data_IF_452057412033
#
_entry.id   IF_452057412033
#
_cell.length_a   1.000
_cell.length_b   1.000
_cell.length_c   1.000
_cell.angle_alpha   90.00
_cell.angle_beta   90.00
_cell.angle_gamma   90.00
#
_symmetry.space_group_name_H-M   'P 1'
#
loop_
_entity.id
_entity.type
_entity.pdbx_description
1 polymer ?
#
# COMPACT_ATOMS: atom_id res chain seq x y z
N UNK A 1 8.81 2.32 22.02
CA UNK A 1 10.02 3.52 22.05
C UNK A 1 10.95 2.92 20.81
N UNK A 2 11.25 1.93 20.33
CA UNK A 2 12.16 1.59 19.11
C UNK A 2 12.06 2.40 18.08
N UNK A 3 10.28 2.22 17.78
CA UNK A 3 9.66 3.00 16.83
C UNK A 3 9.54 4.32 17.16
N UNK A 4 9.31 4.92 18.09
CA UNK A 4 9.31 6.38 17.76
C UNK A 4 10.52 6.79 17.56
N UNK A 5 11.67 6.57 18.42
CA UNK A 5 13.01 6.98 18.14
C UNK A 5 13.57 7.13 16.79
N UNK A 6 13.01 5.95 16.17
CA UNK A 6 13.11 5.85 14.43
C UNK A 6 12.62 6.47 13.74
N UNK A 7 11.56 7.14 14.21
CA UNK A 7 10.88 8.02 13.47
C UNK A 7 10.96 9.40 13.86
N UNK A 8 12.05 9.56 14.94
CA UNK A 8 12.21 11.12 15.35
C UNK A 8 13.52 11.25 14.61
N UNK A 9 14.41 10.03 14.45
CA UNK A 9 15.89 9.98 13.63
C UNK A 9 15.41 10.76 12.17
N UNK A 10 14.21 9.83 11.71
CA UNK A 10 13.90 9.90 9.78
C UNK A 10 13.65 11.24 10.22
N UNK A 11 12.74 12.07 10.63
CA UNK A 11 12.57 13.31 10.88
C UNK A 11 13.73 14.12 10.66
N UNK A 12 14.65 13.89 11.94
CA UNK A 12 15.81 14.54 11.97
C UNK A 12 16.71 14.73 10.47
N UNK A 13 16.76 13.33 9.90
CA UNK A 13 17.34 13.20 8.85
C UNK A 13 16.91 14.01 7.56
N UNK A 14 15.27 13.93 7.41
CA UNK A 14 14.67 14.53 6.29
C UNK A 14 14.62 15.56 6.58
N UNK A 15 14.86 16.47 7.69
CA UNK A 15 14.74 18.07 7.98
C UNK A 15 15.94 18.58 7.56
N UNK A 16 16.96 18.33 8.23
CA UNK A 16 18.24 18.56 9.04
C UNK A 16 19.62 18.25 7.63
N UNK A 17 19.41 16.72 7.52
CA UNK A 17 20.87 16.45 6.84
C UNK A 17 20.19 15.95 5.20
N UNK A 18 19.01 15.88 4.95
CA UNK A 18 18.82 16.06 3.15
C UNK A 18 18.94 17.79 2.48
N UNK A 19 19.26 17.89 1.20
CA UNK A 19 19.83 19.08 0.35
C UNK A 19 18.66 19.98 0.62
N UNK A 20 18.66 21.45 0.43
CA UNK A 20 17.60 21.95 -0.28
C UNK A 20 16.89 21.63 -1.50
N UNK A 21 17.34 20.74 -2.11
CA UNK A 21 16.23 20.52 -3.48
C UNK A 21 16.01 19.47 -3.38
N UNK A 22 16.27 18.42 -2.52
CA UNK A 22 15.31 17.31 -2.11
C UNK A 22 14.11 17.81 -0.97
N UNK A 23 14.19 18.79 -0.10
CA UNK A 23 13.48 19.13 1.06
C UNK A 23 12.38 20.15 0.25
N UNK A 24 12.91 20.74 -1.29
CA UNK A 24 12.11 22.05 -1.54
C UNK A 24 10.81 21.11 -2.55
N UNK A 25 10.69 20.14 -2.74
CA UNK A 25 9.35 19.33 -3.09
C UNK A 25 8.16 19.05 -1.72
N UNK A 26 9.10 18.66 -1.22
CA UNK A 26 8.24 17.83 0.43
C UNK A 26 7.39 18.95 1.01
N UNK A 27 8.58 20.49 1.09
CA UNK A 27 7.95 21.33 1.65
C UNK A 27 7.22 22.16 0.76
N UNK A 28 6.60 22.73 -0.94
CA UNK A 28 6.05 22.91 -1.59
C UNK A 28 6.84 24.16 -2.36
N UNK A 29 8.02 24.40 -2.26
CA UNK A 29 9.15 25.15 -3.19
C UNK A 29 9.77 24.91 -3.82
N UNK A 30 9.14 24.34 -4.94
CA UNK A 30 9.30 23.51 -6.24
C UNK A 30 8.58 22.01 -6.44
N UNK A 31 8.13 21.97 -7.71
CA UNK A 31 7.11 21.30 -8.49
C UNK A 31 8.41 19.69 -8.87
N UNK A 32 7.88 18.78 -8.46
CA UNK A 32 8.88 17.20 -8.95
C UNK A 32 9.11 17.51 -10.26
N UNK A 33 10.17 17.05 -10.42
CA UNK A 33 10.38 16.56 -11.62
C UNK A 33 10.22 15.11 -12.39
N UNK A 34 10.12 15.35 -14.13
CA UNK A 34 9.78 13.64 -14.46
C UNK A 34 10.30 13.89 -15.98
N UNK A 35 11.38 12.59 -16.56
CA UNK A 35 11.44 12.67 -17.84
C UNK A 35 10.82 12.19 -18.42
N UNK A 36 10.67 12.17 -19.88
CA UNK A 36 9.90 11.54 -20.52
C UNK A 36 10.00 9.76 -21.05
N UNK A 37 9.11 9.20 -20.54
CA UNK A 37 9.54 7.38 -20.66
C UNK A 37 8.01 7.34 -21.91
N UNK A 38 8.84 6.95 -22.58
CA UNK A 38 7.71 6.05 -23.90
C UNK A 38 7.74 4.37 -23.95
N UNK A 39 8.27 3.77 -23.17
CA UNK A 39 8.58 2.26 -23.39
C UNK A 39 6.75 1.78 -22.30
N UNK A 40 6.87 0.65 -22.79
CA UNK A 40 5.41 -0.10 -21.98
C UNK A 40 5.40 -0.69 -21.10
N UNK A 41 5.24 -1.07 -20.11
CA UNK A 41 5.58 -1.59 -19.10
C UNK A 41 3.97 -2.83 -19.15
N UNK A 42 2.79 -2.32 -19.08
CA UNK A 42 2.13 -2.70 -19.13
C UNK A 42 0.73 -2.89 -20.00
N UNK A 43 0.39 -3.69 -21.24
CA UNK A 43 0.28 -3.78 -22.49
C UNK A 43 -1.09 -3.56 -22.26
N UNK A 44 -2.49 -3.93 -21.18
CA UNK A 44 -3.54 -4.51 -21.33
C UNK A 44 -4.13 -3.82 -20.21
N UNK A 45 -3.52 -2.62 -19.67
CA UNK A 45 -3.83 -1.80 -18.93
C UNK A 45 -3.54 -0.34 -18.47
N UNK A 46 -3.80 0.99 -19.24
CA UNK A 46 -3.65 2.00 -19.57
C UNK A 46 -3.16 2.70 -17.87
N UNK A 47 -3.94 2.82 -17.02
CA UNK A 47 -3.50 3.49 -16.44
C UNK A 47 -2.61 2.67 -14.63
N UNK A 48 -2.27 1.54 -14.90
CA UNK A 48 -1.02 0.82 -14.84
C UNK A 48 -0.03 0.92 -15.26
N UNK A 49 -0.06 1.10 -16.73
CA UNK A 49 0.93 1.53 -17.40
C UNK A 49 1.89 3.08 -17.24
N UNK A 50 0.60 3.89 -17.24
CA UNK A 50 1.22 5.32 -16.70
C UNK A 50 1.79 5.38 -15.33
N UNK A 51 1.14 4.70 -14.88
CA UNK A 51 1.98 4.66 -13.49
C UNK A 51 3.27 4.35 -13.41
N UNK A 52 3.60 3.18 -13.75
CA UNK A 52 4.65 2.65 -14.74
C UNK A 52 5.32 3.39 -14.96
N UNK A 53 5.15 4.41 -16.02
CA UNK A 53 6.03 5.05 -16.51
C UNK A 53 6.08 6.40 -15.84
N UNK A 54 5.36 7.35 -15.10
CA UNK A 54 5.22 8.25 -13.94
C UNK A 54 6.52 7.54 -12.91
N UNK A 55 6.15 6.72 -12.38
CA UNK A 55 7.54 6.25 -11.34
C UNK A 55 8.73 5.95 -11.92
N UNK A 56 8.91 5.41 -12.76
CA UNK A 56 10.22 5.50 -13.82
C UNK A 56 10.74 6.59 -14.28
N UNK A 57 10.29 7.49 -14.33
CA UNK A 57 10.00 8.91 -15.16
C UNK A 57 10.78 9.74 -14.20
N UNK A 58 9.93 9.77 -12.78
CA UNK A 58 9.96 10.85 -11.59
C UNK A 58 11.53 11.09 -11.24
N UNK A 59 11.76 12.21 -11.07
CA UNK A 59 13.36 13.11 -10.60
C UNK A 59 13.00 12.85 -8.63
N UNK A 60 12.20 13.21 -8.66
CA UNK A 60 12.04 13.47 -7.03
C UNK A 60 10.85 12.66 -6.42
N UNK A 61 9.46 12.42 -7.29
CA UNK A 61 8.64 11.66 -6.21
C UNK A 61 7.59 11.41 -7.77
N UNK A 62 6.87 9.99 -7.19
CA UNK A 62 5.77 9.41 -7.95
C UNK A 62 4.79 8.94 -6.70
N UNK A 63 3.26 8.79 -7.12
CA UNK A 63 2.41 8.74 -6.64
C UNK A 63 1.49 7.33 -6.87
N UNK A 64 1.08 6.24 -6.53
CA UNK A 64 0.24 5.19 -7.25
C UNK A 64 -1.18 5.30 -6.56
N UNK A 65 -1.60 6.00 -6.97
CA UNK A 65 -3.04 5.75 -6.09
C UNK A 65 -3.98 4.52 -6.76
N UNK A 66 -4.15 3.50 -5.47
CA UNK A 66 -4.50 2.05 -6.14
C UNK A 66 -5.97 2.15 -4.85
N UNK A 67 -7.00 1.86 -5.74
CA UNK A 67 -8.10 1.62 -4.69
C UNK A 67 -8.33 0.56 -4.74
N UNK A 68 -9.43 -0.21 -4.07
CA UNK A 68 -9.45 -1.68 -3.98
C UNK A 68 -9.54 -2.58 -4.74
N UNK A 69 -8.66 -3.65 -5.22
CA UNK A 69 -8.50 -4.77 -6.30
C UNK A 69 -7.77 -4.10 -7.67
N UNK A 70 -7.68 -3.07 -7.47
CA UNK A 70 -6.75 -2.39 -8.88
C UNK A 70 -5.61 -2.83 -9.39
N UNK A 71 -4.99 -3.78 -8.86
CA UNK A 71 -3.46 -4.58 -8.72
C UNK A 71 -2.72 -3.65 -8.57
N UNK A 72 -2.93 -2.68 -7.34
CA UNK A 72 -1.71 -2.15 -7.11
C UNK A 72 -0.50 -2.84 -6.69
N UNK A 73 -0.44 -3.77 -5.78
CA UNK A 73 0.68 -5.12 -5.44
C UNK A 73 1.53 -4.90 -7.02
N UNK A 74 0.38 -5.48 -8.01
CA UNK A 74 1.07 -6.35 -9.27
C UNK A 74 1.96 -4.70 -9.66
N UNK A 75 1.20 -3.64 -9.77
CA UNK A 75 1.71 -2.41 -10.43
C UNK A 75 3.48 -2.02 -9.99
N UNK A 76 3.15 -1.88 -8.54
CA UNK A 76 4.12 -1.88 -7.45
C UNK A 76 5.68 -2.95 -8.34
N UNK A 77 4.88 -3.94 -8.59
CA UNK A 77 6.35 -5.26 -8.53
C UNK A 77 6.37 -4.92 -10.00
N UNK A 78 5.68 -4.20 -11.27
CA UNK A 78 6.37 -4.11 -12.45
C UNK A 78 7.27 -2.98 -12.49
N UNK A 79 6.70 -1.98 -11.49
CA UNK A 79 7.49 -0.47 -11.33
C UNK A 79 9.22 -0.68 -10.74
N UNK A 80 8.92 -1.75 -9.71
CA UNK A 80 10.44 -2.31 -9.09
C UNK A 80 11.15 -3.16 -10.01
N UNK A 81 10.55 -3.91 -11.19
CA UNK A 81 11.26 -4.55 -12.28
C UNK A 81 12.13 -3.59 -13.33
N UNK A 82 10.81 -2.61 -13.59
CA UNK A 82 11.03 -1.32 -14.49
C UNK A 82 12.63 -0.57 -13.76
N UNK A 83 12.55 -0.72 -12.42
CA UNK A 83 13.63 -0.03 -12.10
C UNK A 83 14.98 -0.55 -12.17
N UNK A 84 15.17 -1.49 -11.70
CA UNK A 84 16.05 -2.63 -11.65
C UNK A 84 16.64 -3.18 -12.94
N UNK A 85 15.91 -2.89 -14.29
CA UNK A 85 16.20 -3.24 -15.60
C UNK A 85 16.82 -2.35 -16.31
N UNK A 86 16.84 -0.69 -15.47
CA UNK A 86 17.39 0.61 -15.62
C UNK A 86 18.89 0.36 -14.60
N UNK A 87 19.04 -0.49 -14.02
CA UNK A 87 20.71 -0.71 -13.02
C UNK A 87 20.23 -0.05 -11.92
N UNK A 88 18.57 0.25 -11.78
CA UNK A 88 18.65 1.15 -10.09
C UNK A 88 18.43 0.16 -9.11
N UNK A 89 18.75 1.06 -8.01
CA UNK A 89 18.98 -0.58 -7.17
C UNK A 89 17.73 0.27 -5.89
N UNK A 90 16.91 -0.38 -5.24
CA UNK A 90 15.43 -0.41 -5.22
C UNK A 90 15.38 -0.59 -3.80
N UNK A 91 14.74 0.08 -2.69
CA UNK A 91 14.53 -0.16 -1.65
C UNK A 91 12.69 -0.15 -1.75
N UNK A 92 12.32 -1.63 -1.45
CA UNK A 92 11.29 -1.98 -1.50
C UNK A 92 11.01 -2.06 0.16
N UNK A 93 9.78 -1.12 0.29
CA UNK A 93 9.11 -1.12 1.70
C UNK A 93 7.65 -1.41 2.09
N UNK A 94 7.30 -1.31 3.20
CA UNK A 94 5.72 -1.61 3.57
C UNK A 94 5.41 -0.73 5.24
N UNK A 95 4.53 -1.01 5.54
CA UNK A 95 4.10 -0.93 6.82
C UNK A 95 4.15 -1.74 7.53
N UNK A 96 3.64 -2.81 7.17
CA UNK A 96 3.65 -4.59 7.82
C UNK A 96 4.82 -5.76 7.06
N UNK A 97 4.75 -6.75 8.11
CA UNK A 97 5.81 -7.59 7.10
C UNK A 97 5.25 -8.20 5.75
N UNK A 98 3.35 -8.47 6.39
CA UNK A 98 2.72 -8.92 5.76
C UNK A 98 2.63 -8.48 4.37
N UNK A 99 2.68 -7.09 4.11
CA UNK A 99 2.70 -5.99 2.91
C UNK A 99 3.92 -6.38 2.00
N UNK A 100 5.24 -6.38 2.81
CA UNK A 100 6.48 -6.37 2.27
C UNK A 100 6.58 -7.56 1.26
N UNK A 101 6.31 -8.85 2.65
CA UNK A 101 6.24 -10.26 1.90
C UNK A 101 5.24 -10.62 0.79
N UNK A 102 3.93 -9.96 0.72
CA UNK A 102 3.10 -9.77 -0.36
C UNK A 102 3.84 -9.24 -1.70
N UNK A 103 4.23 -8.14 -1.77
CA UNK A 103 5.15 -7.65 -2.84
C UNK A 103 6.04 -8.32 -3.47
N UNK A 104 6.90 -9.31 -2.34
CA UNK A 104 7.90 -10.22 -2.72
C UNK A 104 7.21 -11.16 -2.98
N UNK A 105 6.04 -11.86 -2.87
CA UNK A 105 5.34 -12.89 -3.55
C UNK A 105 4.99 -12.21 -5.32
N UNK A 106 4.21 -11.01 -5.79
CA UNK A 106 3.84 -10.79 -6.52
C UNK A 106 5.30 -10.66 -7.40
N UNK A 107 6.36 -9.69 -7.38
CA UNK A 107 7.87 -9.80 -8.28
C UNK A 107 7.86 -11.24 -8.47
N UNK A 108 8.29 -12.22 -7.47
CA UNK A 108 8.02 -13.56 -7.66
C UNK A 108 7.37 -14.43 -8.75
N UNK A 109 6.58 -14.07 -8.48
CA UNK A 109 4.73 -14.22 -9.74
C UNK A 109 4.97 -13.89 -11.03
N UNK A 110 5.54 -12.57 -11.25
CA UNK A 110 6.09 -11.87 -12.67
C UNK A 110 7.52 -12.49 -12.95
N UNK A 111 8.13 -13.30 -12.10
CA UNK A 111 9.66 -13.96 -12.68
C UNK A 111 10.61 -13.30 -12.18
N UNK A 112 10.80 -12.05 -11.05
CA UNK A 112 11.38 -11.80 -10.83
C UNK A 112 12.15 -11.84 -9.24
N UNK A 113 12.99 -13.19 -8.62
CA UNK A 113 13.78 -13.66 -7.54
C UNK A 113 14.62 -13.31 -6.97
N UNK A 114 15.49 -12.22 -7.63
CA UNK A 114 16.79 -11.29 -7.18
C UNK A 114 16.61 -10.52 -6.41
N UNK A 115 16.10 -10.39 -5.22
CA UNK A 115 16.11 -9.65 -3.72
C UNK A 115 16.46 -10.39 -2.59
N UNK A 116 17.00 -9.34 -1.54
CA UNK A 116 17.13 -9.38 0.05
C UNK A 116 15.95 -9.07 0.62
N UNK A 117 15.41 -9.90 1.56
CA UNK A 117 14.27 -9.10 2.56
C UNK A 117 15.15 -8.92 4.13
N UNK A 118 15.03 -8.06 4.18
CA UNK A 118 15.46 -7.07 5.68
C UNK A 118 14.58 -7.89 6.53
N UNK A 119 14.42 -8.74 7.39
CA UNK A 119 13.58 -8.92 8.31
C UNK A 119 13.54 -10.27 9.46
N UNK A 120 12.92 -10.62 10.62
CA UNK A 120 13.00 -11.35 11.86
C UNK A 120 12.73 -12.52 11.11
N UNK A 121 12.95 -14.13 11.60
CA UNK A 121 12.88 -14.95 11.44
C UNK A 121 11.31 -14.92 11.79
N UNK A 122 10.66 -14.96 13.03
CA UNK A 122 9.19 -15.10 12.57
C UNK A 122 8.35 -13.86 12.59
N UNK A 123 9.14 -13.00 11.68
CA UNK A 123 7.94 -11.95 10.82
C UNK A 123 8.04 -12.15 9.76
N UNK A 124 9.00 -12.86 9.05
CA UNK A 124 9.05 -13.37 7.90
C UNK A 124 8.01 -14.19 7.07
N UNK A 125 6.93 -14.30 6.10
CA UNK A 125 6.17 -15.72 5.45
C UNK A 125 7.24 -16.91 5.13
N UNK A 126 6.84 -18.14 5.06
CA UNK A 126 7.82 -19.42 5.29
C UNK A 126 8.16 -19.36 3.76
N UNK A 127 7.47 -19.00 2.69
CA UNK A 127 7.83 -19.22 1.07
C UNK A 127 8.71 -17.76 0.81
N UNK A 128 8.76 -17.09 1.72
CA UNK A 128 10.42 -16.02 1.37
C UNK A 128 11.39 -15.82 2.38
N UNK A 129 10.84 -16.36 3.58
CA UNK A 129 12.55 -17.15 4.42
C UNK A 129 13.72 -17.39 3.42
N UNK A 130 13.72 -18.31 2.42
CA UNK A 130 14.84 -18.37 1.53
C UNK A 130 15.64 -16.87 1.15
N UNK A 131 15.18 -15.91 0.77
CA UNK A 131 15.36 -14.94 0.83
C UNK A 131 15.79 -13.69 1.64
N UNK A 132 15.54 -14.18 3.14
CA UNK A 132 15.79 -13.63 4.33
C UNK A 132 17.09 -13.37 4.48
N UNK A 133 17.86 -12.19 4.95
CA UNK A 133 18.66 -11.86 4.76
C UNK A 133 19.62 -12.58 6.11
N UNK A 134 20.17 -13.55 6.31
CA UNK A 134 20.97 -13.60 7.44
C UNK A 134 21.42 -13.27 8.49
N UNK A 135 21.41 -13.00 9.59
CA UNK A 135 22.03 -12.12 10.53
C UNK A 135 23.27 -13.18 11.43
N UNK A 136 23.38 -14.62 10.77
CA UNK A 136 24.54 -15.30 11.53
C UNK A 136 25.89 -14.86 10.51
N UNK A 137 26.82 -15.74 10.44
CA UNK A 137 28.66 -15.49 10.27
C UNK A 137 28.53 -14.52 9.84
N UNK A 138 29.33 -13.96 9.18
CA UNK A 138 30.69 -13.03 8.71
C UNK A 138 30.05 -11.82 8.58
N UNK A 139 30.12 -10.82 9.50
CA UNK A 139 29.82 -9.75 9.00
C UNK A 139 29.61 -8.47 8.01
N UNK A 140 31.07 -8.60 7.48
CA UNK A 140 31.15 -8.34 5.97
C UNK A 140 30.82 -8.64 5.16
N UNK A 141 30.71 -9.86 4.75
CA UNK A 141 30.03 -11.11 4.47
C UNK A 141 28.51 -10.34 3.78
N UNK A 142 27.59 -10.39 4.71
CA UNK A 142 26.32 -9.80 5.26
C UNK A 142 26.11 -8.73 4.72
N UNK A 143 26.94 -7.54 5.23
CA UNK A 143 27.09 -5.67 4.66
C UNK A 143 26.94 -6.04 3.54
N UNK A 144 28.38 -6.79 2.40
CA UNK A 144 28.33 -6.54 1.12
C UNK A 144 26.96 -7.10 0.20
N UNK A 145 26.40 -8.63 0.95
CA UNK A 145 25.43 -9.48 0.38
C UNK A 145 24.43 -7.98 0.79
N UNK A 146 24.05 -6.83 1.49
CA UNK A 146 23.00 -6.01 0.95
C UNK A 146 23.56 -4.85 0.78
N UNK A 147 24.78 -4.39 0.06
CA UNK A 147 25.09 -3.50 -0.52
C UNK A 147 25.13 -4.26 -1.78
N UNK A 148 24.93 -5.20 -2.27
CA UNK A 148 25.17 -5.67 -3.84
C UNK A 148 24.02 -5.96 -4.25
N UNK A 149 22.53 -6.32 -3.50
CA UNK A 149 21.91 -6.65 -3.66
C UNK A 149 20.76 -5.14 -4.64
N UNK A 150 20.05 -5.58 -5.87
CA UNK A 150 19.55 -4.61 -6.90
C UNK A 150 17.97 -4.62 -6.05
N UNK A 151 17.50 -5.00 -5.31
CA UNK A 151 16.59 -4.93 -4.69
C UNK A 151 16.70 -5.37 -2.76
N UNK A 152 16.15 -4.50 -2.56
CA UNK A 152 16.03 -4.65 -0.48
C UNK A 152 14.89 -4.51 0.35
N UNK A 153 14.18 -5.45 0.73
CA UNK A 153 13.15 -4.84 1.12
C UNK A 153 12.94 -5.65 2.52
N UNK A 154 12.27 -4.36 3.20
CA UNK A 154 12.11 -4.50 4.45
C UNK A 154 10.94 -3.63 5.05
N UNK A 155 10.44 -3.11 6.47
CA UNK A 155 9.59 -2.60 6.29
C UNK A 155 10.12 -1.10 6.83
N UNK A 156 9.07 0.04 6.91
CA UNK A 156 9.60 0.87 7.29
C UNK A 156 10.32 1.52 8.64
N UNK A 157 9.51 0.64 9.57
CA UNK A 157 10.07 0.30 10.89
C UNK A 157 12.01 -0.12 11.15
N UNK A 158 12.00 -1.21 9.96
CA UNK A 158 13.41 -1.87 9.73
C UNK A 158 14.20 -1.23 8.93
N UNK A 159 13.98 -0.06 8.34
CA UNK A 159 14.76 1.20 7.40
C UNK A 159 15.78 1.50 8.17
N UNK A 160 15.15 2.19 9.42
CA UNK A 160 15.47 3.09 11.19
C UNK A 160 16.94 1.86 11.43
N UNK A 161 16.76 0.93 11.15
CA UNK A 161 18.31 0.10 11.55
C UNK A 161 19.01 0.72 11.41
N UNK A 162 20.23 0.11 12.03
CA UNK A 162 21.64 0.80 12.11
C UNK A 162 22.04 0.46 10.75
N UNK A 163 22.24 -0.69 9.94
CA UNK A 163 22.47 -2.09 8.94
C UNK A 163 21.47 -1.10 7.72
N UNK A 164 20.65 -0.67 7.94
CA UNK A 164 19.69 0.19 6.57
C UNK A 164 20.03 1.05 6.61
N UNK A 165 20.43 1.82 7.47
CA UNK A 165 20.59 3.74 7.59
C UNK A 165 22.33 3.80 7.07
N UNK A 166 23.18 2.18 6.81
CA UNK A 166 24.57 2.40 6.28
C UNK A 166 24.55 2.13 4.37
N UNK A 167 23.11 2.52 4.29
CA UNK A 167 23.04 1.81 2.77
C UNK A 167 22.31 3.01 2.22
N UNK A 168 22.59 3.27 0.58
CA UNK A 168 22.10 3.92 -0.01
C UNK A 168 21.24 3.57 -1.29
N UNK A 169 20.05 3.89 -1.93
CA UNK A 169 19.45 3.76 -2.70
C UNK A 169 19.34 4.51 -3.96
N UNK A 170 18.91 4.19 -5.06
CA UNK A 170 18.38 5.32 -6.19
C UNK A 170 17.19 5.24 -6.12
N UNK A 171 16.31 4.46 -5.59
CA UNK A 171 14.55 4.82 -5.09
C UNK A 171 13.91 3.98 -4.42
N UNK A 172 13.47 4.54 -3.30
CA UNK A 172 12.47 3.83 -2.66
C UNK A 172 11.39 3.43 -2.76
N UNK A 173 10.33 2.52 -3.15
CA UNK A 173 9.17 2.04 -3.50
C UNK A 173 8.37 1.88 -2.39
N UNK A 174 7.29 2.37 -1.97
CA UNK A 174 6.92 2.09 -0.49
C UNK A 174 4.96 2.14 -0.78
N UNK A 175 5.00 0.60 -0.24
CA UNK A 175 3.55 0.08 -0.41
C UNK A 175 2.78 0.26 0.88
N UNK A 176 1.14 0.74 0.56
CA UNK A 176 0.30 1.29 1.91
C UNK A 176 0.69 2.50 2.61
N UNK A 177 1.13 3.18 1.54
CA UNK A 177 1.67 4.73 1.85
C UNK A 177 0.76 5.59 2.31
N UNK A 178 -0.74 5.35 2.02
CA UNK A 178 -1.79 5.66 2.89
C UNK A 178 -1.94 5.53 4.52
N UNK A 179 -0.98 4.21 4.64
CA UNK A 179 -1.49 3.89 6.24
C UNK A 179 0.05 4.61 7.41
N UNK A 180 0.69 4.80 6.32
CA UNK A 180 2.06 5.18 7.25
C UNK A 180 2.04 6.38 7.71
N UNK A 181 2.35 7.28 8.73
CA UNK A 181 2.71 8.60 9.18
C UNK A 181 3.54 9.29 8.65
N UNK A 182 3.59 10.17 8.40
CA UNK A 182 4.71 10.94 7.48
C UNK A 182 6.18 10.73 7.96
N UNK A 183 6.40 10.89 9.23
CA UNK A 183 8.00 10.47 9.90
C UNK A 183 8.01 8.92 9.60
N UNK A 184 6.80 8.10 9.26
CA UNK A 184 7.17 6.28 9.59
C UNK A 184 7.08 6.35 8.01
N UNK A 185 7.14 7.24 6.98
CA UNK A 185 7.29 7.42 5.81
C UNK A 185 8.77 7.76 5.36
N UNK A 186 9.03 8.58 5.88
CA UNK A 186 10.49 8.96 5.90
C UNK A 186 11.57 8.40 6.60
N UNK A 187 11.33 7.18 7.36
CA UNK A 187 12.02 6.02 7.72
C UNK A 187 12.52 5.86 6.65
N UNK A 188 11.72 5.07 5.22
CA UNK A 188 12.69 4.68 4.51
C UNK A 188 12.74 5.56 2.95
N UNK A 189 11.94 6.67 2.98
CA UNK A 189 12.47 7.47 1.91
C UNK A 189 13.28 8.54 2.02
N UNK A 190 14.24 8.97 2.82
CA UNK A 190 15.19 9.50 3.12
C UNK A 190 16.64 8.38 2.98
N UNK A 191 16.23 7.43 2.81
CA UNK A 191 17.19 6.16 2.35
C UNK A 191 17.88 5.99 0.97
N UNK A 192 16.84 6.86 -0.06
CA UNK A 192 16.87 6.87 -1.31
C UNK A 192 16.87 8.52 -1.94
N UNK A 193 17.76 8.81 -3.00
CA UNK A 193 17.90 9.76 -3.65
C UNK A 193 16.09 10.13 -4.50
N UNK A 194 15.32 9.56 -4.92
CA UNK A 194 14.07 9.45 -5.14
C UNK A 194 12.96 8.55 -4.59
N UNK A 195 11.55 8.98 -4.67
CA UNK A 195 10.76 8.01 -3.99
C UNK A 195 9.50 7.89 -4.60
N UNK A 196 9.00 6.44 -4.66
CA UNK A 196 7.67 6.17 -5.22
C UNK A 196 6.68 5.88 -4.03
N UNK A 197 5.49 6.41 -3.72
CA UNK A 197 4.62 6.00 -3.22
C UNK A 197 3.16 5.30 -3.66
N UNK A 198 3.24 4.11 -3.23
CA UNK A 198 1.61 3.41 -3.60
C UNK A 198 1.22 3.42 -2.32
N UNK A 199 -0.55 3.49 -2.81
CA UNK A 199 -1.64 3.34 -1.69
C UNK A 199 -3.15 3.84 -2.02
N UNK A 200 -4.10 3.89 -0.91
CA UNK A 200 -5.04 4.58 -1.21
C UNK A 200 -5.26 5.39 0.32
N UNK A 201 -5.50 7.01 -0.34
CA UNK A 201 -5.57 7.52 0.61
C UNK A 201 -7.37 7.88 1.44
N UNK A 202 -8.10 6.91 0.73
CA UNK A 202 -9.57 6.89 0.62
C UNK A 202 -9.91 5.43 1.33
N UNK A 203 -8.56 4.94 2.18
CA UNK A 203 -8.47 3.67 3.00
C UNK A 203 -8.12 3.58 4.87
N UNK A 204 -8.11 3.24 5.46
CA UNK A 204 -7.33 3.31 6.90
C UNK A 204 -6.43 4.14 6.63
N UNK A 205 -6.29 5.29 8.01
CA UNK A 205 -5.40 6.13 7.70
C UNK A 205 -4.51 5.61 8.67
N UNK A 206 -3.35 6.35 9.01
CA UNK A 206 -2.19 5.93 10.08
C UNK A 206 -3.07 5.95 11.59
N UNK A 207 -2.87 4.95 12.48
CA UNK A 207 -3.54 4.72 14.01
C UNK A 207 -2.65 5.50 14.45
N UNK A 208 -3.26 6.49 14.91
CA UNK A 208 -2.50 7.55 15.73
C UNK A 208 -3.22 7.32 17.39
N UNK A 209 -2.97 6.97 18.25
CA UNK A 209 -3.42 6.72 20.00
C UNK A 209 -3.49 8.39 20.73
N UNK A 210 -1.89 8.95 20.19
CA UNK A 210 -2.72 10.25 21.41
C UNK A 210 -3.90 11.00 21.13
N UNK A 211 -4.89 10.93 21.68
CA UNK A 211 -6.05 12.21 21.66
C UNK A 211 -5.19 13.56 21.27
N UNK A 212 -5.68 14.29 20.93
CA UNK A 212 -5.18 15.47 20.60
C UNK A 212 -5.88 16.27 21.70
N UNK A 213 -5.02 16.36 23.19
CA UNK A 213 -5.23 16.71 24.73
C UNK A 213 -6.29 18.04 23.94
N UNK A 214 -7.37 18.40 24.64
CA UNK A 214 -7.48 19.80 24.09
C UNK A 214 -6.63 21.01 25.40
N UNK A 215 -6.01 21.18 24.37
CA UNK A 215 -5.15 22.53 24.12
C UNK A 215 -6.07 22.84 22.74
N UNK A 216 -6.99 24.21 23.39
CA UNK A 216 -7.38 24.67 22.91
C UNK A 216 -6.99 25.88 22.13
N UNK A 217 -5.58 25.52 21.68
CA UNK A 217 -4.80 26.38 20.47
C UNK A 217 -5.08 26.25 18.91
N UNK A 218 -6.04 26.86 18.77
CA UNK A 218 -7.25 26.86 17.41
C UNK A 218 -5.56 27.09 16.34
N UNK A 219 -4.01 26.76 16.34
CA UNK A 219 -2.78 26.60 16.08
C UNK A 219 -2.71 25.09 15.33
N UNK A 220 -3.44 24.44 15.98
CA UNK A 220 -3.44 22.86 15.63
C UNK A 220 -3.75 22.54 14.80
N UNK A 221 -4.70 23.61 13.96
CA UNK A 221 -5.69 22.93 13.04
C UNK A 221 -5.02 23.77 11.90
N UNK A 222 -3.65 23.86 11.30
CA UNK A 222 -3.01 24.07 10.71
C UNK A 222 -3.06 23.26 9.61
N UNK A 223 -3.16 23.26 8.12
CA UNK A 223 -2.95 22.03 7.58
C UNK A 223 -2.19 21.32 7.40
N UNK A 224 -1.86 20.56 8.07
CA UNK A 224 -0.54 19.77 7.88
C UNK A 224 -0.43 19.19 9.82
N UNK A 225 -1.12 19.45 10.48
CA UNK A 225 -0.84 19.09 11.82
C UNK A 225 -0.70 17.97 12.81
N UNK A 226 -1.94 16.84 11.82
CA UNK A 226 -2.54 15.39 12.18
C UNK A 226 -1.20 14.53 12.05
N UNK A 227 -0.79 13.98 12.67
CA UNK A 227 0.00 12.58 12.61
C UNK A 227 -1.33 11.66 11.44
N UNK A 228 -2.16 11.66 11.52
CA UNK A 228 -3.62 10.43 10.80
C UNK A 228 -3.32 11.65 9.37
N UNK A 229 -2.83 12.33 8.52
CA UNK A 229 -2.61 12.49 7.44
C UNK A 229 -0.94 12.34 7.05
N UNK A 230 -1.06 11.06 6.00
CA UNK A 230 0.22 10.95 5.58
C UNK A 230 0.59 11.63 4.63
N UNK A 231 1.93 11.19 4.42
CA UNK A 231 2.78 11.63 3.50
C UNK A 231 2.12 11.69 1.89
N UNK A 232 1.89 10.79 2.11
CA UNK A 232 0.99 10.29 0.80
C UNK A 232 -0.23 11.11 0.34
N UNK A 233 -1.02 11.66 1.29
CA UNK A 233 -2.74 12.03 1.07
C UNK A 233 -2.10 13.46 0.66
N UNK A 234 -1.08 13.95 1.79
CA UNK A 234 -0.17 15.19 2.06
C UNK A 234 0.21 15.79 0.05
N UNK A 235 0.93 14.62 -0.88
CA UNK A 235 1.40 14.77 -1.98
C UNK A 235 0.69 14.34 -2.92
N UNK A 236 -0.70 13.75 -2.91
CA UNK A 236 -1.42 14.12 -3.51
C UNK A 236 -2.23 14.88 -3.57
N UNK A 237 -2.39 15.54 -2.81
CA UNK A 237 -3.35 17.03 -3.04
C UNK A 237 -2.41 18.29 -3.23
N UNK A 238 -1.12 18.24 -2.71
CA UNK A 238 -0.42 19.51 -3.32
C UNK A 238 -0.01 18.70 -4.94
N UNK A 239 0.00 18.00 -5.08
CA UNK A 239 1.42 17.77 -6.80
C UNK A 239 0.08 16.47 -7.45
N UNK A 240 -1.37 16.86 -7.74
CA UNK A 240 -2.21 15.69 -8.42
C UNK A 240 -1.69 15.02 -9.55
N UNK A 241 -0.85 16.11 -10.69
CA UNK A 241 0.17 15.23 -11.44
C UNK A 241 1.34 14.63 -11.71
N UNK A 242 1.73 14.63 -9.83
CA UNK A 242 2.62 13.59 -9.78
C UNK A 242 2.07 12.07 -9.57
N UNK A 243 0.75 11.82 -9.35
CA UNK A 243 -0.11 10.98 -9.11
C UNK A 243 -0.93 10.30 -10.57
N UNK A 244 -0.85 8.83 -9.81
CA UNK A 244 -1.76 8.15 -11.29
C UNK A 244 -2.78 7.50 -10.46
N UNK A 245 -4.02 7.57 -11.22
CA UNK A 245 -4.86 6.84 -10.13
C UNK A 245 -5.78 5.75 -10.84
N UNK A 246 -5.15 4.05 -10.20
CA UNK A 246 -5.58 3.12 -11.10
C UNK A 246 -7.03 2.44 -11.23
N UNK A 247 -7.73 3.01 -12.36
CA UNK A 247 -9.09 2.93 -12.67
C UNK A 247 -9.67 1.79 -12.92
N UNK A 248 -9.57 0.51 -12.76
CA UNK A 248 -9.60 -0.77 -13.54
C UNK A 248 -9.60 -1.57 -12.34
N UNK A 249 -10.47 -2.14 -11.49
CA UNK A 249 -10.52 -3.18 -10.56
C UNK A 249 -11.32 -4.27 -10.81
N UNK A 250 -10.54 -5.82 -10.28
CA UNK A 250 -10.71 -6.68 -10.66
C UNK A 250 -11.27 -8.20 -9.80
N UNK A 251 -11.40 -7.73 -8.62
CA UNK A 251 -11.98 -8.27 -7.05
C UNK A 251 -13.78 -8.27 -7.07
N UNK A 252 -14.41 -6.84 -7.35
CA UNK A 252 -15.94 -6.93 -6.64
C UNK A 252 -16.83 -6.76 -8.11
N UNK A 253 -17.93 -7.50 -8.41
CA UNK A 253 -18.93 -6.90 -8.99
C UNK A 253 -19.51 -5.73 -9.15
N UNK A 254 -19.65 -5.40 -10.46
CA UNK A 254 -20.27 -4.05 -10.34
C UNK A 254 -20.94 -3.03 -9.42
N UNK A 255 -22.31 -3.91 -8.69
CA UNK A 255 -23.47 -3.58 -8.05
C UNK A 255 -22.62 -3.61 -6.91
N UNK A 256 -21.64 -3.63 -6.35
CA UNK A 256 -20.82 -3.84 -5.10
C UNK A 256 -19.75 -2.54 -5.13
N UNK A 257 -19.13 -2.58 -6.60
CA UNK A 257 -18.05 -1.32 -6.28
C UNK A 257 -18.81 -0.12 -6.53
N UNK A 258 -20.58 0.05 -7.58
CA UNK A 258 -20.92 0.95 -7.78
C UNK A 258 -20.30 1.98 -6.62
N UNK A 259 -21.18 2.02 -5.26
CA UNK A 259 -21.21 2.53 -3.87
C UNK A 259 -19.52 3.49 -3.82
N UNK A 260 -18.65 2.49 -3.63
CA UNK A 260 -16.97 2.70 -3.15
C UNK A 260 -17.11 3.83 -4.01
N UNK A 261 -17.27 3.42 -5.76
CA UNK A 261 -16.95 4.26 -6.67
C UNK A 261 -17.08 5.98 -6.44
N UNK A 262 -18.40 6.06 -6.51
CA UNK A 262 -19.06 7.18 -6.38
C UNK A 262 -18.63 8.39 -5.30
N UNK A 263 -18.66 7.34 -4.07
CA UNK A 263 -18.89 8.01 -2.63
C UNK A 263 -16.93 8.28 -2.40
N UNK A 264 -16.19 7.44 -2.92
CA UNK A 264 -14.80 7.69 -2.45
C UNK A 264 -13.80 8.13 -3.64
N UNK A 265 -14.07 8.27 -4.85
CA UNK A 265 -13.16 7.94 -6.05
C UNK A 265 -13.93 8.44 -7.44
N UNK A 266 -15.04 9.49 -7.23
CA UNK A 266 -15.53 10.22 -7.92
C UNK A 266 -16.15 9.65 -9.48
N UNK A 267 -16.76 8.72 -8.87
CA UNK A 267 -17.63 7.00 -9.90
C UNK A 267 -16.22 7.13 -11.10
N UNK A 268 -15.12 7.16 -11.04
CA UNK A 268 -13.99 6.68 -11.82
C UNK A 268 -13.45 5.27 -11.99
N UNK A 269 -13.83 4.60 -10.84
CA UNK A 269 -13.34 3.50 -10.34
C UNK A 269 -14.54 2.92 -11.64
N UNK A 270 -13.93 1.44 -12.04
CA UNK A 270 -14.58 0.40 -12.67
C UNK A 270 -14.28 -0.86 -12.84
N UNK A 271 -15.17 -1.30 -13.17
CA UNK A 271 -14.68 -3.19 -13.39
C UNK A 271 -13.94 -3.21 -14.22
N UNK A 272 -12.92 -3.98 -14.50
CA UNK A 272 -11.97 -4.16 -15.57
C UNK A 272 -12.23 -5.29 -16.80
N UNK A 273 -13.15 -5.87 -16.70
CA UNK A 273 -14.00 -6.97 -17.49
C UNK A 273 -15.28 -6.74 -17.01
N UNK A 274 -15.86 -7.48 -18.30
CA UNK A 274 -17.36 -7.42 -17.97
C UNK A 274 -18.04 -8.87 -17.05
N UNK A 275 -17.09 -9.22 -17.18
CA UNK A 275 -17.03 -11.01 -16.35
C UNK A 275 -17.15 -10.74 -14.73
N UNK A 276 -15.93 -9.65 -14.49
CA UNK A 276 -15.80 -9.10 -13.38
C UNK A 276 -16.78 -8.19 -12.41
N UNK A 277 -17.44 -7.32 -13.98
CA UNK A 277 -18.79 -6.54 -13.49
C UNK A 277 -20.17 -7.79 -13.42
N UNK A 278 -19.83 -8.75 -13.90
CA UNK A 278 -21.19 -9.73 -13.93
C UNK A 278 -20.98 -10.76 -12.41
N UNK A 279 -20.28 -10.94 -11.81
CA UNK A 279 -19.87 -11.76 -10.97
C UNK A 279 -20.96 -12.06 -10.11
N UNK A 280 -21.49 -13.03 -9.95
CA UNK A 280 -22.67 -13.81 -8.58
C UNK A 280 -22.34 -14.91 -8.63
N UNK A 281 -22.54 -15.04 -7.21
CA UNK A 281 -22.22 -16.57 -6.67
C UNK A 281 -23.52 -17.46 -7.27
N UNK A 282 -24.47 -17.43 -8.25
CA UNK A 282 -24.81 -18.38 -8.97
C UNK A 282 -23.92 -19.34 -10.03
N UNK A 283 -23.15 -18.20 -10.45
CA UNK A 283 -21.83 -18.82 -11.08
C UNK A 283 -20.55 -20.17 -10.30
N UNK A 284 -21.03 -20.15 -8.97
CA UNK A 284 -20.17 -20.75 -8.09
C UNK A 284 -20.46 -22.01 -8.14
N UNK A 285 -19.06 -23.39 -7.99
CA UNK A 285 -19.92 -24.50 -8.59
C UNK A 285 -20.37 -25.51 -7.18
N UNK A 286 -21.59 -26.11 -7.38
CA UNK A 286 -22.19 -26.73 -6.56
C UNK A 286 -23.39 -25.52 -5.33
N UNK A 287 -22.80 -23.90 -5.45
CA UNK A 287 -24.16 -23.11 -5.07
C UNK A 287 -25.44 -23.19 -5.78
N UNK A 288 -26.10 -23.16 -4.64
CA UNK A 288 -27.82 -23.32 -5.19
C UNK A 288 -28.16 -21.69 -4.47
N UNK A 289 -28.00 -20.93 -5.42
CA UNK A 289 -28.61 -19.47 -4.89
C UNK A 289 -30.22 -19.63 -4.44
N UNK A 290 -31.08 -20.08 -5.39
CA UNK A 290 -32.50 -19.97 -5.17
C UNK A 290 -32.81 -20.91 -3.83
N UNK A 291 -32.17 -21.67 -3.04
CA UNK A 291 -32.19 -21.72 -1.52
C UNK A 291 -31.85 -21.11 -0.73
N UNK A 292 -31.22 -19.65 -1.07
CA UNK A 292 -31.33 -19.10 -0.48
C UNK A 292 -32.63 -17.76 -0.01
N UNK A 293 -32.41 -16.96 1.10
CA UNK A 293 -33.83 -15.94 1.07
C UNK A 293 -33.58 -15.00 0.16
N UNK A 294 -35.17 -14.86 -0.46
CA UNK A 294 -34.96 -13.57 -1.00
C UNK A 294 -33.83 -12.20 -1.73
N UNK A 295 -34.09 -11.68 -0.24
CA UNK A 295 -33.30 -10.74 0.19
C UNK A 295 -31.64 -11.00 0.19
N UNK A 296 -30.97 -12.49 -0.10
CA UNK A 296 -29.90 -12.66 -0.35
C UNK A 296 -29.46 -13.36 -1.24
N UNK A 297 -30.70 -13.48 -2.38
CA UNK A 297 -30.01 -13.58 -3.63
C UNK A 297 -29.36 -12.63 -4.68
N UNK A 298 -29.64 -11.33 -4.04
CA UNK A 298 -28.74 -9.98 -4.69
C UNK A 298 -27.20 -10.17 -4.56
N UNK A 299 -26.30 -9.25 -5.18
CA UNK A 299 -24.70 -9.40 -4.78
C UNK A 299 -24.79 -8.25 -3.18
N UNK A 300 -25.59 -7.49 -3.09
CA UNK A 300 -25.82 -6.36 -2.32
C UNK A 300 -27.13 -6.47 -1.26
N UNK A 301 -26.94 -7.14 0.55
CA UNK A 301 -27.98 -6.98 1.14
C UNK A 301 -27.49 -6.14 1.82
N UNK A 302 -28.96 -5.43 2.68
CA UNK A 302 -28.95 -4.74 3.48
C UNK A 302 -29.63 -5.28 4.89
N UNK A 303 -29.13 -5.99 5.70
CA UNK A 303 -30.19 -6.44 6.69
C UNK A 303 -30.26 -5.85 8.17
N UNK A 304 -31.02 -5.19 8.49
CA UNK A 304 -31.60 -4.78 9.63
C UNK A 304 -31.87 -5.76 10.87
N UNK A 305 -30.56 -6.49 11.62
CA UNK A 305 -31.33 -7.03 12.88
C UNK A 305 -32.44 -6.46 13.65
N UNK A 306 -32.43 -5.09 13.86
CA UNK A 306 -33.15 -4.51 14.93
C UNK A 306 -32.46 -4.74 16.29
N UNK A 307 -31.06 -4.93 16.79
CA UNK A 307 -30.11 -4.95 17.35
C UNK A 307 -30.01 -3.71 17.99
N UNK A 308 -29.05 -4.02 19.35
CA UNK A 308 -28.50 -2.92 19.98
C UNK A 308 -27.16 -3.65 20.76
N UNK A 309 -26.54 -2.36 20.61
CA UNK A 309 -24.99 -2.20 21.02
C UNK A 309 -25.11 -2.44 22.64
N UNK A 310 -24.54 -3.52 23.12
CA UNK A 310 -23.73 -3.45 24.43
C UNK A 310 -22.37 -3.03 24.57
N UNK A 311 -22.19 -2.01 24.67
CA UNK A 311 -20.56 -1.54 24.69
C UNK A 311 -20.18 -2.07 23.21
N UNK A 312 -18.98 -2.89 23.22
CA UNK A 312 -18.29 -3.12 21.67
C UNK A 312 -18.88 -4.53 21.30
N UNK A 313 -20.12 -5.03 21.79
CA UNK A 313 -21.04 -6.43 20.94
C UNK A 313 -21.88 -6.11 20.75
N UNK A 314 -22.74 -6.71 19.61
CA UNK A 314 -23.99 -6.59 19.58
C UNK A 314 -25.18 -8.01 19.34
N UNK A 315 -25.49 -8.74 20.41
CA UNK A 315 -25.63 -10.18 20.48
C UNK A 315 -26.83 -10.70 19.37
N UNK A 316 -27.66 -9.57 19.21
CA UNK A 316 -28.95 -9.39 17.98
C UNK A 316 -27.87 -9.65 16.55
N UNK A 317 -27.13 -8.54 16.39
CA UNK A 317 -26.01 -8.60 15.17
C UNK A 317 -25.56 -10.14 14.69
N UNK A 318 -24.94 -10.34 16.04
CA UNK A 318 -23.60 -12.35 16.03
C UNK A 318 -24.91 -12.93 15.84
N UNK A 319 -26.14 -13.25 16.16
CA UNK A 319 -26.88 -13.77 15.89
C UNK A 319 -27.77 -13.74 14.05
N UNK A 320 -27.66 -12.82 13.68
CA UNK A 320 -28.20 -12.75 12.89
C UNK A 320 -26.96 -12.76 11.34
N UNK A 321 -26.31 -12.65 11.82
CA UNK A 321 -24.75 -13.46 10.97
C UNK A 321 -25.13 -14.29 10.99
N UNK A 322 -24.60 -15.60 12.05
CA UNK A 322 -24.30 -16.56 12.04
C UNK A 322 -25.61 -16.96 11.46
N UNK A 323 -27.44 -16.76 11.10
CA UNK A 323 -28.15 -16.97 10.55
C UNK A 323 -27.76 -17.20 9.11
N UNK A 324 -27.56 -15.87 8.46
CA UNK A 324 -26.69 -15.78 7.43
C UNK A 324 -26.00 -16.75 6.88
N UNK A 325 -24.60 -16.63 7.44
CA UNK A 325 -23.84 -17.65 7.13
C UNK A 325 -24.17 -19.06 6.75
N UNK A 326 -24.85 -19.53 8.06
CA UNK A 326 -25.71 -21.10 7.61
C UNK A 326 -26.58 -21.35 6.83
N UNK A 327 -27.26 -20.11 6.37
CA UNK A 327 -28.01 -19.98 5.01
C UNK A 327 -26.96 -20.42 3.65
N UNK A 328 -25.74 -19.63 3.89
CA UNK A 328 -24.54 -19.35 2.75
C UNK A 328 -24.30 -20.78 2.60
N UNK A 329 -23.66 -22.17 3.68
CA UNK A 329 -23.02 -22.95 3.60
C UNK A 329 -24.02 -23.87 3.42
N UNK A 330 -25.89 -24.03 3.75
CA UNK A 330 -27.03 -24.47 3.45
C UNK A 330 -26.91 -24.70 1.91
N UNK A 331 -26.36 -23.60 1.37
CA UNK A 331 -26.91 -23.00 -0.39
C UNK A 331 -25.65 -23.55 -0.82
N UNK A 332 -24.51 -23.89 -0.17
CA UNK A 332 -23.53 -24.65 -1.08
C UNK A 332 -21.71 -23.54 -0.91
N UNK A 333 -21.70 -22.72 -0.59
CA UNK A 333 -20.99 -21.96 -0.53
C UNK A 333 -19.70 -22.12 0.67
N UNK A 334 -18.66 -22.40 0.27
CA UNK A 334 -17.32 -23.17 1.24
C UNK A 334 -17.11 -21.93 2.03
N UNK A 335 -16.87 -22.48 3.34
CA UNK A 335 -16.22 -21.72 4.61
C UNK A 335 -14.90 -21.00 4.06
#
# INVERSE_FOLDING_TARGET
ELSTDRMLTALHDAVLTQSPEEKDVLFGRREPGFADVAETFVDNNAAQNEAVQLAVGAEDCALVHGPPGTGKTYTLARTVQALVERGERVLLSAFTNRAVDNALGELRDQGFDDFLRVGTESGVREDVQPYRLERAGDPDERVTELREADVVAATTASCGSRVMREQAFDVAVVDEAGQLTEPGTLAATTLADRFVLVGDHQQLPPVVRAEDDETGDEEADEPGGSLSRSLFERLIDRYPEASVLLDRQYRMAQRIQAFASREFYDGQLRPATAEVAGQHLRELPGVDVDSLPEHLQDRVAFVDPDGHARGNTNPEEAAAVADIVDAYLDAGVDP
#
